data_IF_810339339476
#
_entry.id   IF_810339339476
#
_cell.length_a   1.000
_cell.length_b   1.000
_cell.length_c   1.000
_cell.angle_alpha   90.00
_cell.angle_beta   90.00
_cell.angle_gamma   90.00
#
_symmetry.space_group_name_H-M   'P 1'
#
loop_
_entity.id
_entity.type
_entity.pdbx_description
1 polymer ?
#
# COMPACT_ATOMS: atom_id res chain seq x y z
N UNK A 1 6.61 21.58 -29.97
CA UNK A 1 5.90 20.37 -29.81
C UNK A 1 5.63 19.71 -30.85
N UNK A 2 6.01 18.52 -30.96
CA UNK A 2 5.67 17.28 -32.45
C UNK A 2 4.54 17.39 -33.05
N UNK A 3 4.32 17.72 -34.22
CA UNK A 3 3.02 17.77 -34.92
C UNK A 3 2.24 16.52 -34.78
N UNK A 4 0.92 16.22 -34.62
CA UNK A 4 -0.11 15.22 -34.59
C UNK A 4 0.15 14.28 -35.94
N UNK A 5 0.66 14.80 -36.91
CA UNK A 5 1.00 13.81 -38.05
C UNK A 5 2.44 13.19 -37.76
N UNK A 6 3.49 13.56 -36.89
CA UNK A 6 4.44 12.71 -36.82
C UNK A 6 4.13 11.14 -35.95
N UNK A 7 3.20 11.68 -34.95
CA UNK A 7 2.96 10.51 -34.22
C UNK A 7 2.25 9.41 -34.63
N UNK A 8 1.21 10.27 -35.69
CA UNK A 8 0.15 9.20 -36.50
C UNK A 8 1.21 8.29 -37.68
N UNK A 9 1.88 9.00 -37.88
CA UNK A 9 3.10 8.36 -39.25
C UNK A 9 4.02 7.16 -38.55
N UNK A 10 4.34 7.49 -37.21
CA UNK A 10 5.60 6.55 -36.46
C UNK A 10 4.27 5.54 -35.84
N UNK A 11 3.12 5.68 -35.19
CA UNK A 11 2.18 4.68 -35.14
C UNK A 11 2.22 3.76 -36.47
N UNK A 12 1.90 4.33 -37.55
CA UNK A 12 0.61 3.97 -38.76
C UNK A 12 1.90 2.61 -39.61
N UNK A 13 3.54 3.23 -40.00
CA UNK A 13 4.33 3.21 -39.82
C UNK A 13 5.31 2.33 -39.98
N UNK A 14 5.83 2.89 -38.54
CA UNK A 14 7.04 2.04 -37.37
C UNK A 14 6.44 0.85 -37.04
N UNK A 15 5.16 1.62 -35.91
CA UNK A 15 4.66 0.83 -34.71
C UNK A 15 3.76 -0.46 -34.83
N UNK A 16 2.72 -0.63 -35.79
CA UNK A 16 1.89 -1.11 -36.58
C UNK A 16 2.38 -2.62 -37.24
N UNK A 17 3.88 -1.93 -38.27
CA UNK A 17 3.83 -3.42 -39.28
C UNK A 17 4.53 -4.13 -37.99
N UNK A 18 5.11 -3.86 -37.57
CA UNK A 18 5.73 -4.41 -35.98
C UNK A 18 4.82 -5.70 -35.10
N UNK A 19 3.89 -5.61 -34.79
CA UNK A 19 2.21 -6.33 -34.19
C UNK A 19 1.44 -6.58 -35.38
N UNK A 20 1.49 -6.78 -36.23
CA UNK A 20 0.56 -6.88 -37.55
C UNK A 20 0.56 -8.19 -37.64
N UNK A 21 1.82 -9.36 -37.43
CA UNK A 21 1.97 -10.69 -37.04
C UNK A 21 1.34 -11.55 -36.18
N UNK A 22 1.01 -10.14 -34.81
CA UNK A 22 0.51 -10.79 -33.69
C UNK A 22 -0.40 -9.47 -32.66
N UNK A 23 -1.88 -10.22 -33.48
CA UNK A 23 -2.94 -9.01 -32.99
C UNK A 23 -3.63 -9.31 -31.64
N UNK A 24 -4.08 -8.52 -31.04
CA UNK A 24 -4.45 -9.12 -30.14
C UNK A 24 -5.57 -9.10 -29.83
N UNK A 25 -5.55 -10.60 -29.36
CA UNK A 25 -7.16 -11.65 -29.48
C UNK A 25 -8.03 -10.56 -28.34
N UNK A 26 -8.42 -9.88 -27.93
CA UNK A 26 -9.57 -9.44 -26.96
C UNK A 26 -9.54 -8.20 -27.81
N UNK A 27 -9.53 -7.46 -29.12
CA UNK A 27 -9.05 -6.01 -29.34
C UNK A 27 -9.25 -5.97 -30.89
N UNK A 28 -10.35 -4.93 -30.93
CA UNK A 28 -10.73 -4.74 -32.42
C UNK A 28 -9.56 -4.21 -33.25
N UNK A 29 -9.31 -4.72 -34.09
CA UNK A 29 -7.65 -3.90 -34.55
C UNK A 29 -8.03 -2.43 -35.62
N UNK A 30 -9.43 -2.22 -35.86
CA UNK A 30 -9.57 -0.98 -36.43
C UNK A 30 -9.84 0.04 -35.33
N UNK A 31 -10.78 -0.46 -34.23
CA UNK A 31 -11.02 0.61 -33.47
C UNK A 31 -10.94 0.31 -32.02
N UNK A 32 -9.87 -0.75 -31.29
CA UNK A 32 -9.19 -0.86 -30.45
C UNK A 32 -10.77 -0.95 -28.95
N UNK A 33 -11.54 -1.32 -29.56
CA UNK A 33 -12.98 -1.52 -28.60
C UNK A 33 -12.33 -3.15 -28.71
N UNK A 34 -13.05 -3.06 -27.18
CA UNK A 34 -13.00 -4.91 -26.31
C UNK A 34 -14.01 -5.72 -27.43
N UNK A 35 -13.77 -6.97 -27.68
CA UNK A 35 -14.26 -7.92 -27.85
C UNK A 35 -15.01 -8.60 -27.40
N UNK A 36 -15.96 -9.09 -27.78
CA UNK A 36 -17.03 -10.00 -26.71
C UNK A 36 -16.79 -11.44 -26.60
N UNK A 37 -15.72 -11.76 -27.59
CA UNK A 37 -15.15 -13.06 -27.64
C UNK A 37 -13.65 -13.13 -28.23
N UNK A 38 -12.89 -13.28 -27.59
CA UNK A 38 -11.56 -13.63 -28.43
C UNK A 38 -11.20 -13.85 -29.60
N UNK A 39 -10.34 -13.52 -30.31
CA UNK A 39 -10.50 -13.49 -32.15
C UNK A 39 -9.59 -14.51 -31.72
N UNK A 40 -9.97 -15.53 -32.94
CA UNK A 40 -8.36 -17.04 -32.61
C UNK A 40 -7.36 -16.63 -33.39
N UNK A 41 -6.43 -17.06 -33.19
CA UNK A 41 -4.86 -16.50 -33.53
C UNK A 41 -4.33 -17.59 -32.91
N UNK A 42 -4.03 -18.05 -34.55
CA UNK A 42 -3.04 -19.27 -34.35
C UNK A 42 -1.51 -18.32 -34.68
N UNK A 43 -0.99 -19.44 -34.12
CA UNK A 43 0.37 -19.04 -32.99
C UNK A 43 1.00 -17.59 -32.56
N UNK A 44 0.30 -17.42 -31.81
CA UNK A 44 0.17 -15.52 -31.20
C UNK A 44 2.07 -15.81 -30.05
N UNK A 45 2.79 -16.63 -30.15
CA UNK A 45 3.93 -16.93 -29.94
C UNK A 45 5.10 -17.37 -30.72
N UNK A 46 4.62 -17.46 -31.79
CA UNK A 46 5.91 -17.96 -32.80
C UNK A 46 6.49 -16.44 -33.94
N UNK A 47 7.49 -16.33 -33.55
CA UNK A 47 8.23 -15.21 -34.54
C UNK A 47 7.12 -13.60 -34.11
N UNK A 48 7.74 -13.34 -33.18
CA UNK A 48 7.19 -11.95 -32.66
C UNK A 48 8.49 -10.44 -33.14
N UNK A 49 7.87 -10.14 -33.94
CA UNK A 49 9.19 -9.10 -34.84
C UNK A 49 9.21 -8.26 -33.85
N UNK A 50 8.53 -7.59 -32.76
CA UNK A 50 8.73 -6.41 -32.39
C UNK A 50 9.54 -6.72 -31.04
N UNK A 51 9.70 -7.50 -31.17
CA UNK A 51 11.01 -8.36 -29.60
C UNK A 51 12.47 -8.02 -29.99
N UNK A 52 12.43 -7.94 -31.10
CA UNK A 52 13.68 -7.71 -32.27
C UNK A 52 14.23 -6.16 -31.91
N UNK A 53 13.13 -5.57 -32.03
CA UNK A 53 13.26 -3.92 -32.11
C UNK A 53 13.47 -3.19 -30.48
N UNK A 54 14.66 -3.51 -30.04
CA UNK A 54 15.02 -2.36 -28.67
C UNK A 54 14.89 -0.87 -28.85
N UNK A 55 14.02 -1.08 -27.91
CA UNK A 55 13.36 0.90 -27.69
C UNK A 55 12.19 0.86 -28.32
N UNK A 56 11.70 0.20 -28.90
CA UNK A 56 10.29 0.33 -29.46
C UNK A 56 8.89 0.48 -28.50
N UNK A 57 9.27 0.12 -26.99
CA UNK A 57 8.34 0.45 -25.78
C UNK A 57 8.62 2.14 -25.53
N UNK A 58 10.10 3.04 -25.91
CA UNK A 58 10.49 4.48 -25.78
C UNK A 58 9.77 4.78 -27.24
N UNK A 59 9.88 4.13 -28.09
CA UNK A 59 8.85 5.54 -29.38
C UNK A 59 7.51 5.37 -29.05
N UNK A 60 6.51 4.02 -28.47
CA UNK A 60 5.52 3.96 -28.19
C UNK A 60 5.04 4.93 -27.00
N UNK A 61 5.54 5.35 -25.90
CA UNK A 61 5.91 5.97 -24.95
C UNK A 61 5.91 7.03 -25.23
N UNK A 62 6.50 7.53 -26.00
CA UNK A 62 6.96 9.04 -27.02
C UNK A 62 5.53 9.27 -27.36
N UNK A 63 5.20 8.37 -28.22
CA UNK A 63 3.73 8.54 -29.07
C UNK A 63 2.53 9.24 -28.23
N UNK A 64 2.62 8.01 -26.95
CA UNK A 64 1.09 8.02 -26.03
C UNK A 64 1.49 9.61 -25.59
N UNK A 65 2.23 10.13 -25.10
CA UNK A 65 3.55 11.18 -23.96
C UNK A 65 3.02 12.52 -25.20
N UNK A 66 2.87 12.34 -26.28
CA UNK A 66 3.10 13.56 -26.75
C UNK A 66 2.14 13.26 -27.79
N UNK A 67 1.05 13.03 -27.76
CA UNK A 67 -0.36 13.04 -28.40
C UNK A 67 -1.63 13.90 -27.21
N UNK A 68 -2.27 14.72 -27.97
CA UNK A 68 -3.01 15.98 -27.30
C UNK A 68 -3.98 14.83 -27.31
N UNK A 69 -5.19 15.49 -26.47
CA UNK A 69 -6.67 14.62 -25.78
C UNK A 69 -7.21 14.62 -27.33
N UNK A 70 -7.95 15.70 -28.43
CA UNK A 70 -8.75 15.46 -29.20
C UNK A 70 -8.24 14.52 -30.51
N UNK A 71 -7.00 14.18 -30.68
CA UNK A 71 -6.05 13.50 -31.10
C UNK A 71 -6.26 11.65 -31.08
N UNK A 72 -6.08 11.85 -29.66
CA UNK A 72 -6.34 10.71 -28.72
C UNK A 72 -6.85 9.17 -29.55
N UNK A 73 -8.20 10.03 -29.34
CA UNK A 73 -9.30 8.72 -30.38
C UNK A 73 -8.81 8.29 -31.85
N UNK A 74 -7.95 9.39 -32.38
CA UNK A 74 -7.75 8.68 -33.76
C UNK A 74 -6.29 7.82 -33.62
N UNK A 75 -5.72 7.93 -32.86
CA UNK A 75 -4.54 6.88 -32.95
C UNK A 75 -4.74 6.02 -32.19
N UNK A 76 -6.00 5.82 -30.90
CA UNK A 76 -6.36 4.69 -30.09
C UNK A 76 -6.19 3.53 -30.42
N UNK A 77 -6.61 3.04 -32.12
CA UNK A 77 -6.68 1.82 -32.65
C UNK A 77 -4.86 1.24 -32.78
N UNK A 78 -4.36 2.23 -33.17
CA UNK A 78 -2.79 2.03 -33.47
C UNK A 78 -1.80 1.99 -31.60
N UNK A 79 -2.36 2.63 -30.73
CA UNK A 79 -1.83 2.43 -29.43
C UNK A 79 -1.98 0.84 -28.44
N UNK A 80 -3.81 1.11 -28.72
CA UNK A 80 -3.69 0.01 -27.79
C UNK A 80 -3.47 -1.74 -27.70
N UNK A 81 -3.54 -1.64 -28.98
CA UNK A 81 -3.20 -3.29 -29.52
C UNK A 81 -1.48 -3.31 -28.91
N UNK A 82 -0.67 -2.77 -29.18
CA UNK A 82 0.92 -2.85 -28.83
C UNK A 82 0.72 -2.66 -27.24
N UNK A 83 0.04 -1.83 -26.77
CA UNK A 83 0.43 -1.66 -25.21
C UNK A 83 0.17 -3.09 -24.39
N UNK A 84 -1.26 -3.54 -24.83
CA UNK A 84 -1.80 -4.82 -24.23
C UNK A 84 -1.07 -5.91 -24.70
N UNK A 85 -0.20 -5.90 -26.09
CA UNK A 85 0.68 -6.71 -26.07
C UNK A 85 2.04 -7.28 -25.41
N UNK A 86 2.28 -6.16 -24.45
CA UNK A 86 3.08 -5.51 -23.86
C UNK A 86 3.18 -6.52 -22.31
N UNK A 87 1.74 -5.57 -21.67
CA UNK A 87 1.31 -6.01 -20.70
C UNK A 87 1.08 -7.46 -20.64
N UNK A 88 0.03 -8.16 -21.98
CA UNK A 88 -0.12 -9.69 -21.53
C UNK A 88 0.56 -10.76 -22.04
N UNK A 89 2.10 -10.19 -22.70
CA UNK A 89 2.99 -11.04 -22.63
C UNK A 89 3.63 -11.90 -21.71
N UNK A 90 3.91 -13.29 -21.94
CA UNK A 90 4.14 -14.02 -20.66
C UNK A 90 5.46 -13.74 -20.30
N UNK A 91 6.21 -12.77 -20.44
CA UNK A 91 7.79 -12.70 -19.92
C UNK A 91 7.50 -11.28 -19.58
N UNK A 92 7.84 -11.30 -18.03
CA UNK A 92 7.61 -10.32 -16.86
C UNK A 92 8.32 -9.05 -17.43
N UNK A 93 9.39 -9.10 -18.22
CA UNK A 93 10.15 -7.64 -18.26
C UNK A 93 8.90 -7.16 -19.49
N UNK A 94 8.57 -7.69 -20.43
CA UNK A 94 7.73 -6.85 -21.24
C UNK A 94 6.70 -6.75 -20.57
N UNK A 95 6.41 -7.17 -19.68
CA UNK A 95 4.75 -6.86 -18.63
C UNK A 95 5.17 -5.83 -18.06
N UNK A 96 6.37 -5.70 -16.92
CA UNK A 96 6.55 -4.13 -16.76
C UNK A 96 6.55 -3.02 -17.71
N UNK A 97 6.88 -3.10 -18.85
CA UNK A 97 7.02 -2.18 -20.01
C UNK A 97 5.64 -1.47 -20.40
N UNK A 98 4.73 -2.49 -20.43
CA UNK A 98 3.32 -2.62 -20.61
C UNK A 98 2.63 -2.02 -19.63
N UNK A 99 2.64 -2.33 -18.63
CA UNK A 99 2.42 -1.39 -16.97
C UNK A 99 2.48 0.06 -17.39
N UNK A 100 4.21 0.37 -17.25
CA UNK A 100 4.35 1.95 -17.32
C UNK A 100 3.83 2.14 -18.46
N UNK A 101 3.77 2.00 -19.79
CA UNK A 101 2.71 2.58 -20.94
C UNK A 101 1.63 2.72 -20.68
N UNK A 102 0.50 1.90 -19.92
CA UNK A 102 -0.69 1.86 -19.67
C UNK A 102 -0.60 3.01 -18.77
N UNK A 103 0.34 3.17 -17.78
CA UNK A 103 0.11 4.33 -16.63
C UNK A 103 0.10 5.82 -17.28
N UNK A 104 1.15 5.93 -18.60
CA UNK A 104 1.58 6.76 -19.04
C UNK A 104 0.21 6.99 -20.01
N UNK A 105 -0.30 6.08 -20.76
CA UNK A 105 -1.94 6.37 -21.21
C UNK A 105 -2.59 7.04 -20.07
N UNK A 106 -3.09 6.23 -19.07
CA UNK A 106 -3.88 6.92 -18.30
C UNK A 106 -3.61 8.00 -17.88
N UNK A 107 -2.35 8.46 -18.11
CA UNK A 107 -2.48 9.87 -17.60
C UNK A 107 -2.85 11.10 -18.49
N UNK A 108 -3.00 10.77 -20.35
CA UNK A 108 -3.31 11.43 -21.20
C UNK A 108 -4.23 10.96 -21.79
N UNK A 109 -4.73 9.39 -21.56
CA UNK A 109 -6.27 9.29 -22.21
C UNK A 109 -7.59 9.95 -21.39
N UNK A 110 -8.54 10.52 -22.42
CA UNK A 110 -9.91 10.36 -21.84
C UNK A 110 -10.30 9.48 -21.18
N UNK A 111 -11.09 10.15 -19.80
CA UNK A 111 -11.90 8.73 -19.07
C UNK A 111 -13.08 7.93 -19.82
N UNK A 112 -13.77 8.81 -20.58
CA UNK A 112 -14.97 8.65 -21.24
C UNK A 112 -14.31 7.85 -22.53
N UNK A 113 -13.13 7.72 -23.14
CA UNK A 113 -12.77 6.88 -24.14
C UNK A 113 -12.74 5.41 -23.46
N UNK A 114 -11.97 5.00 -22.60
CA UNK A 114 -11.85 4.23 -21.65
C UNK A 114 -12.68 3.35 -21.62
N UNK A 115 -13.79 4.06 -21.17
CA UNK A 115 -15.44 3.62 -20.30
C UNK A 115 -16.35 3.15 -21.83
N UNK A 116 -16.06 3.94 -22.42
CA UNK A 116 -17.07 3.90 -24.16
C UNK A 116 -16.30 2.45 -24.93
N UNK A 117 -15.45 2.23 -24.66
CA UNK A 117 -14.74 1.43 -25.59
C UNK A 117 -14.53 -0.26 -24.45
N UNK A 118 -15.01 0.04 -23.54
CA UNK A 118 -14.73 -1.04 -22.96
C UNK A 118 -13.09 -1.63 -22.26
N UNK A 119 -12.25 -1.17 -22.27
CA UNK A 119 -11.40 -1.08 -22.29
C UNK A 119 -10.63 -0.76 -20.18
N UNK A 120 -11.14 0.25 -19.64
CA UNK A 120 -11.19 0.00 -18.20
C UNK A 120 -11.11 -1.22 -18.12
N UNK A 121 -12.64 -2.23 -18.63
CA UNK A 121 -12.54 -3.54 -17.75
C UNK A 121 -11.24 -4.83 -18.34
N UNK A 122 -10.89 -4.34 -19.33
CA UNK A 122 -10.03 -5.12 -19.84
C UNK A 122 -8.69 -5.15 -19.37
N UNK A 123 -8.18 -3.70 -19.01
CA UNK A 123 -6.92 -3.00 -18.62
C UNK A 123 -7.19 -3.29 -16.88
N UNK A 124 -8.09 -4.15 -16.18
CA UNK A 124 -8.13 -4.40 -14.90
C UNK A 124 -8.19 -5.26 -14.64
N UNK A 125 -8.39 -6.54 -15.82
CA UNK A 125 -8.32 -7.96 -15.99
C UNK A 125 -6.49 -8.35 -16.38
N UNK A 126 -6.65 -7.80 -17.27
CA UNK A 126 -4.58 -7.91 -17.56
C UNK A 126 -3.93 -7.41 -16.12
N UNK A 127 -4.32 -6.33 -15.70
CA UNK A 127 -3.21 -5.73 -14.55
C UNK A 127 -3.45 -6.70 -13.89
N UNK A 128 -4.96 -7.02 -13.01
CA UNK A 128 -5.29 -8.34 -11.65
C UNK A 128 -4.18 -9.58 -12.10
N UNK A 129 -4.56 -10.12 -13.71
CA UNK A 129 -4.00 -11.14 -13.69
C UNK A 129 -2.48 -11.42 -14.03
N UNK A 130 -1.66 -9.79 -14.05
CA UNK A 130 -0.48 -9.82 -14.20
C UNK A 130 0.66 -10.19 -12.85
N UNK A 131 -0.25 -9.94 -11.55
CA UNK A 131 0.27 -10.19 -10.41
C UNK A 131 0.47 -11.64 -10.20
N UNK A 132 -0.25 -12.86 -11.21
CA UNK A 132 -0.39 -14.10 -10.66
C UNK A 132 1.63 -14.37 -11.23
N UNK A 133 2.04 -13.87 -11.49
CA UNK A 133 3.29 -14.18 -11.85
C UNK A 133 4.65 -13.81 -11.11
N UNK A 134 4.55 -14.94 -10.04
CA UNK A 134 4.89 -14.66 -9.37
C UNK A 134 6.68 -15.27 -8.66
N UNK A 135 7.24 -15.81 -9.61
CA UNK A 135 8.13 -16.79 -9.82
C UNK A 135 9.47 -16.33 -10.36
N UNK A 136 9.43 -14.82 -11.14
CA UNK A 136 10.35 -14.15 -11.68
C UNK A 136 10.80 -13.22 -11.27
N UNK A 137 12.54 -13.25 -10.97
CA UNK A 137 13.00 -12.13 -10.47
C UNK A 137 12.68 -10.60 -10.54
N UNK A 138 11.57 -10.26 -11.34
CA UNK A 138 11.44 -8.81 -11.63
C UNK A 138 9.81 -8.85 -11.05
N UNK A 139 9.34 -9.89 -10.66
CA UNK A 139 8.41 -10.18 -10.04
C UNK A 139 7.99 -8.75 -8.85
N UNK A 140 8.96 -7.87 -7.90
CA UNK A 140 8.74 -7.24 -6.86
C UNK A 140 8.58 -5.90 -7.54
N UNK A 141 9.16 -5.50 -9.21
CA UNK A 141 9.22 -4.61 -10.17
C UNK A 141 7.62 -4.66 -10.53
N UNK A 142 7.02 -5.68 -10.82
CA UNK A 142 5.92 -5.60 -11.63
C UNK A 142 4.81 -5.21 -10.41
N UNK A 143 4.96 -5.94 -9.18
CA UNK A 143 3.94 -5.35 -8.60
C UNK A 143 3.99 -3.89 -7.98
N UNK A 144 5.18 -3.31 -7.99
CA UNK A 144 6.09 -1.86 -7.75
C UNK A 144 4.89 -1.08 -8.74
N UNK A 145 4.61 -1.47 -9.98
CA UNK A 145 4.23 -0.89 -11.58
C UNK A 145 2.60 -1.05 -11.19
N UNK A 146 2.10 -2.04 -11.49
CA UNK A 146 0.94 -3.06 -11.40
C UNK A 146 -0.22 -1.88 -10.29
N UNK A 147 -0.16 -2.14 -9.00
CA UNK A 147 -0.73 -2.35 -8.11
C UNK A 147 -0.84 -0.30 -8.40
N UNK A 148 0.03 0.38 -8.19
CA UNK A 148 -0.36 1.82 -8.27
C UNK A 148 -0.92 2.67 -9.86
N UNK A 149 -0.29 1.93 -10.54
CA UNK A 149 -1.57 1.97 -11.94
C UNK A 149 -2.84 1.23 -12.18
N UNK A 150 -2.70 0.64 -10.98
CA UNK A 150 -4.62 -0.03 -10.85
C UNK A 150 -5.46 0.68 -10.64
N UNK A 151 -4.73 1.49 -9.08
CA UNK A 151 -5.30 2.46 -8.43
C UNK A 151 -5.89 3.55 -9.60
N UNK A 152 -4.99 4.14 -10.28
CA UNK A 152 -4.81 5.29 -11.46
C UNK A 152 -5.93 4.89 -11.92
N UNK A 153 -6.55 3.85 -12.22
CA UNK A 153 -7.33 3.29 -13.34
C UNK A 153 -8.83 3.16 -12.40
N UNK A 154 -8.62 2.80 -11.45
CA UNK A 154 -9.80 2.95 -10.33
C UNK A 154 -10.58 4.38 -10.68
N UNK A 155 -9.47 4.76 -9.68
CA UNK A 155 -9.99 6.22 -9.45
C UNK A 155 -10.32 7.01 -11.17
N UNK A 156 -9.94 6.81 -12.28
CA UNK A 156 -10.59 7.46 -13.53
C UNK A 156 -11.53 6.83 -13.45
N UNK A 157 -12.08 5.82 -13.67
CA UNK A 157 -13.13 4.99 -14.39
C UNK A 157 -14.15 4.16 -13.24
N UNK A 158 -14.24 4.57 -12.06
CA UNK A 158 -15.39 3.94 -11.16
C UNK A 158 -15.53 5.02 -10.40
N UNK A 159 -16.83 5.14 -9.80
CA UNK A 159 -17.52 5.99 -8.81
C UNK A 159 -17.92 5.10 -7.75
N UNK A 160 -17.48 4.24 -7.85
CA UNK A 160 -17.69 3.28 -6.92
C UNK A 160 -16.16 2.10 -6.78
N UNK A 161 -15.64 2.58 -6.10
CA UNK A 161 -14.17 1.89 -6.46
C UNK A 161 -14.27 0.32 -5.32
N UNK A 162 -14.96 0.69 -4.35
CA UNK A 162 -15.04 -0.61 -3.79
C UNK A 162 -14.92 -2.13 -3.83
N UNK A 163 -15.57 -2.33 -4.90
CA UNK A 163 -15.14 -3.80 -5.68
C UNK A 163 -14.07 -3.90 -5.93
N UNK A 164 -13.77 -3.24 -7.10
CA UNK A 164 -12.80 -3.64 -7.88
C UNK A 164 -11.28 -3.09 -6.74
N UNK A 165 -11.24 -2.57 -5.74
CA UNK A 165 -10.44 -2.38 -4.57
C UNK A 165 -10.20 -3.56 -3.56
N UNK A 166 -11.59 -4.29 -3.54
CA UNK A 166 -11.61 -5.13 -2.88
C UNK A 166 -10.94 -6.81 -3.38
N UNK A 167 -10.99 -6.58 -5.53
CA UNK A 167 -10.40 -7.32 -6.02
C UNK A 167 -9.29 -7.39 -5.66
N UNK A 168 -8.71 -6.27 -6.43
CA UNK A 168 -7.10 -5.83 -6.39
C UNK A 168 -6.34 -6.36 -5.03
N UNK A 169 -7.14 -6.12 -3.91
CA UNK A 169 -6.51 -6.69 -2.58
C UNK A 169 -6.49 -7.98 -1.94
N UNK A 170 -8.13 -8.77 -2.57
CA UNK A 170 -8.41 -9.74 -1.87
C UNK A 170 -7.52 -11.55 -2.92
N UNK A 171 -7.63 -10.77 -3.90
CA UNK A 171 -7.55 -11.70 -5.15
C UNK A 171 -6.07 -11.65 -5.73
N UNK A 172 -5.79 -10.79 -6.05
CA UNK A 172 -4.22 -10.45 -6.12
C UNK A 172 -3.19 -10.64 -5.16
N UNK A 173 -3.62 -9.61 -4.18
CA UNK A 173 -2.17 -9.13 -3.17
C UNK A 173 -2.38 -9.99 -2.52
N UNK A 174 -3.42 -10.41 -1.88
CA UNK A 174 -3.32 -11.28 -0.53
C UNK A 174 -3.33 -12.94 -0.70
N UNK A 175 -4.42 -13.21 -1.93
CA UNK A 175 -4.84 -13.87 -2.48
C UNK A 175 -3.11 -15.01 -3.09
N UNK A 176 -2.73 -14.31 -4.06
CA UNK A 176 -1.57 -14.64 -4.86
C UNK A 176 -0.42 -14.44 -3.92
N UNK A 177 -0.21 -13.01 -3.95
CA UNK A 177 1.36 -12.49 -3.20
C UNK A 177 1.74 -13.10 -2.29
N UNK A 178 0.57 -12.73 -1.19
CA UNK A 178 1.00 -12.94 0.44
C UNK A 178 1.40 -14.56 0.20
N UNK A 179 -0.11 -14.82 0.45
CA UNK A 179 -0.69 -16.82 0.61
C UNK A 179 0.29 -17.43 0.06
N UNK A 180 1.23 -17.29 -1.21
CA UNK A 180 1.89 -18.57 -1.61
C UNK A 180 3.37 -18.43 -1.30
N UNK A 181 3.88 -17.43 0.10
CA UNK A 181 4.83 -17.55 0.41
C UNK A 181 6.41 -17.67 -0.47
N UNK A 182 5.98 -16.44 -1.31
CA UNK A 182 6.62 -15.51 -2.12
C UNK A 182 8.12 -15.31 -1.11
N UNK A 183 9.40 -14.91 -2.31
CA UNK A 183 10.64 -14.56 -1.77
C UNK A 183 10.87 -12.91 -1.23
N UNK A 184 11.69 -12.84 -0.07
CA UNK A 184 11.57 -11.66 0.59
C UNK A 184 11.48 -10.61 0.13
N UNK A 185 12.02 -9.91 -1.35
CA UNK A 185 11.94 -9.03 -2.05
C UNK A 185 10.56 -8.53 -2.68
N UNK A 186 9.46 -9.73 -2.97
CA UNK A 186 8.20 -9.80 -3.39
C UNK A 186 7.36 -9.27 -1.96
N UNK A 187 7.62 -9.71 -0.64
CA UNK A 187 6.64 -9.20 0.34
C UNK A 187 7.49 -7.51 0.69
N UNK A 188 8.20 -7.42 0.62
CA UNK A 188 8.69 -6.14 0.34
C UNK A 188 8.42 -5.24 -0.36
N UNK A 189 8.11 -5.91 -1.53
CA UNK A 189 6.97 -4.90 -2.39
C UNK A 189 5.64 -4.92 -2.32
N UNK A 190 5.06 -5.73 -1.98
CA UNK A 190 3.56 -6.14 -1.14
C UNK A 190 3.43 -4.85 0.01
N UNK A 191 4.80 -4.94 0.53
CA UNK A 191 4.21 -3.81 1.72
C UNK A 191 4.25 -2.58 1.86
N UNK A 192 5.14 -1.92 0.06
CA UNK A 192 5.11 -0.59 -0.01
C UNK A 192 3.64 -0.34 -1.04
N UNK A 193 3.19 -1.75 -1.68
CA UNK A 193 2.00 -1.08 -1.91
C UNK A 193 0.56 -1.49 -1.43
N UNK A 194 0.57 -1.83 -0.01
CA UNK A 194 -0.24 -2.13 0.45
C UNK A 194 -1.33 -1.12 1.12
N UNK A 195 -0.40 0.40 1.96
CA UNK A 195 -1.10 1.30 2.10
C UNK A 195 -1.66 1.71 1.27
N UNK A 196 -1.27 2.67 0.06
CA UNK A 196 -2.05 3.44 -0.59
C UNK A 196 -3.78 2.53 -0.87
N UNK A 197 -3.71 1.01 -1.24
CA UNK A 197 -4.71 -0.27 -1.62
C UNK A 197 -5.68 0.44 -0.59
N UNK A 198 -5.72 0.46 1.08
CA UNK A 198 -5.62 -0.32 2.26
C UNK A 198 -6.91 1.48 2.65
N UNK A 199 -5.86 2.57 2.03
CA UNK A 199 -6.12 4.10 2.48
C UNK A 199 -7.22 4.17 1.60
N UNK A 200 -7.21 3.45 0.14
CA UNK A 200 -8.32 3.97 -0.68
C UNK A 200 -9.54 3.50 -0.24
N UNK A 201 -9.63 1.94 0.15
CA UNK A 201 -10.58 1.49 0.81
C UNK A 201 -11.22 1.96 2.25
N UNK A 202 -10.41 2.54 2.68
CA UNK A 202 -11.30 3.18 3.93
C UNK A 202 -11.56 2.10 5.20
N UNK A 203 -12.56 2.38 5.58
CA UNK A 203 -13.24 1.68 6.44
C UNK A 203 -13.64 0.02 5.98
N UNK A 204 -13.41 0.29 4.88
CA UNK A 204 -13.87 -1.27 3.84
C UNK A 204 -12.52 -2.20 4.15
N UNK A 205 -11.29 -2.02 4.32
CA UNK A 205 -9.85 -2.45 4.89
C UNK A 205 -10.39 -3.60 5.99
N UNK A 206 -11.04 -3.01 6.89
CA UNK A 206 -11.33 -3.51 8.12
C UNK A 206 -11.60 -5.65 7.46
N UNK A 207 -12.41 -5.66 6.79
CA UNK A 207 -12.58 -7.06 6.43
C UNK A 207 -11.22 -7.92 5.98
N UNK A 208 -10.65 -7.07 5.59
CA UNK A 208 -9.39 -7.99 5.37
C UNK A 208 -8.00 -8.07 6.51
N UNK A 209 -8.66 -7.24 7.44
CA UNK A 209 -7.66 -7.58 8.29
C UNK A 209 -7.09 -8.88 8.61
N UNK A 210 -7.91 -9.95 8.95
CA UNK A 210 -7.70 -11.52 9.15
C UNK A 210 -6.19 -11.75 8.12
N UNK A 211 -6.38 -11.64 6.70
CA UNK A 211 -5.30 -11.55 6.00
C UNK A 211 -4.18 -10.93 6.07
N UNK A 212 -3.63 -9.69 6.32
CA UNK A 212 -3.03 -9.38 6.48
C UNK A 212 -2.29 -8.71 7.99
N UNK A 213 -3.38 -8.97 9.14
CA UNK A 213 -2.19 -8.79 10.43
C UNK A 213 -1.69 -9.98 10.52
N UNK A 214 -1.97 -11.13 10.40
CA UNK A 214 -1.08 -12.39 10.35
C UNK A 214 0.35 -12.29 9.79
N UNK A 215 0.38 -11.66 8.46
CA UNK A 215 1.59 -11.63 8.07
C UNK A 215 2.70 -10.22 8.42
N UNK A 216 2.23 -9.46 8.91
CA UNK A 216 2.50 -8.48 9.67
C UNK A 216 2.89 -8.88 11.04
N UNK A 217 2.39 -9.82 11.32
CA UNK A 217 2.91 -10.38 12.37
C UNK A 217 4.02 -11.25 12.54
N UNK A 218 3.94 -12.18 11.66
CA UNK A 218 5.17 -13.08 11.14
C UNK A 218 6.52 -12.42 10.59
N UNK A 219 6.11 -11.16 10.08
CA UNK A 219 7.10 -10.22 9.57
C UNK A 219 8.06 -10.03 10.80
N UNK A 220 7.37 -10.03 12.04
CA UNK A 220 8.03 -9.17 13.02
C UNK A 220 8.39 -10.29 14.16
N UNK A 221 8.53 -11.66 13.57
CA UNK A 221 8.77 -12.98 14.09
C UNK A 221 9.82 -13.58 12.88
N UNK A 222 10.27 -12.92 11.97
CA UNK A 222 11.50 -12.62 10.98
C UNK A 222 12.91 -12.75 11.87
N UNK A 223 13.62 -13.20 11.63
CA UNK A 223 15.01 -12.85 12.16
C UNK A 223 15.58 -11.25 11.76
N UNK A 224 15.70 -10.81 12.65
CA UNK A 224 16.40 -9.41 12.67
C UNK A 224 17.78 -9.22 12.45
N UNK A 225 18.24 -9.26 10.93
CA UNK A 225 20.01 -9.44 10.57
C UNK A 225 20.22 -7.85 10.14
N UNK A 226 20.64 -7.84 10.55
CA UNK A 226 21.82 -6.23 10.59
C UNK A 226 22.26 -6.28 9.40
N UNK A 227 22.83 -7.27 8.55
CA UNK A 227 24.02 -7.60 7.49
C UNK A 227 22.47 -7.73 6.20
N UNK A 228 20.94 -8.02 6.43
CA UNK A 228 20.25 -7.62 5.50
C UNK A 228 19.24 -6.26 5.53
N UNK A 229 18.78 -6.02 4.56
CA UNK A 229 18.19 -5.23 4.07
C UNK A 229 16.61 -4.91 5.26
N UNK A 230 16.51 -4.09 6.04
CA UNK A 230 15.56 -4.26 6.83
C UNK A 230 14.24 -3.49 6.33
N UNK A 231 14.08 -3.37 4.90
CA UNK A 231 13.17 -3.19 4.48
C UNK A 231 11.80 -3.59 4.65
N UNK A 232 11.74 -4.87 5.09
CA UNK A 232 10.61 -5.60 5.17
C UNK A 232 9.59 -5.33 6.74
N UNK A 233 10.37 -5.31 7.65
CA UNK A 233 10.09 -5.06 8.70
C UNK A 233 9.58 -3.15 8.87
N UNK A 234 10.67 -2.63 8.03
CA UNK A 234 9.55 -0.86 7.83
C UNK A 234 8.51 -1.01 7.02
N UNK A 235 8.25 -1.68 6.08
CA UNK A 235 7.24 -1.66 5.18
C UNK A 235 6.08 -2.68 6.18
N UNK A 236 6.27 -3.07 6.88
CA UNK A 236 5.04 -3.99 7.24
C UNK A 236 4.60 -2.98 8.75
N UNK A 237 5.61 -2.38 9.70
CA UNK A 237 4.98 -1.68 10.43
C UNK A 237 4.64 -0.76 9.84
N UNK A 238 4.73 0.10 8.74
CA UNK A 238 4.08 1.20 7.81
C UNK A 238 2.25 0.55 7.39
N UNK A 239 2.48 -0.25 6.77
CA UNK A 239 1.27 -0.71 6.73
C UNK A 239 0.49 -0.89 8.01
N UNK A 240 0.86 -1.23 9.35
CA UNK A 240 -0.09 -0.91 10.46
C UNK A 240 -0.31 0.46 10.89
N UNK A 241 1.03 1.30 11.05
CA UNK A 241 0.37 2.45 11.22
C UNK A 241 -0.95 2.89 9.80
N UNK A 242 -0.72 3.17 8.61
CA UNK A 242 -1.98 2.83 7.81
C UNK A 242 -3.49 2.19 8.41
N UNK A 243 -3.26 0.92 8.81
CA UNK A 243 -4.46 0.30 9.45
C UNK A 243 -4.87 0.64 10.52
N UNK A 244 -3.99 1.34 11.44
CA UNK A 244 -4.33 2.22 13.16
C UNK A 244 -5.56 3.21 12.49
N UNK A 245 -4.42 3.91 11.80
CA UNK A 245 -5.62 5.31 11.29
C UNK A 245 -6.89 5.06 10.64
N UNK A 246 -7.27 3.88 9.59
CA UNK A 246 -8.04 3.61 8.64
C UNK A 246 -8.82 2.86 9.44
N UNK A 247 -8.87 1.75 10.39
CA UNK A 247 -9.76 0.88 10.82
C UNK A 247 -10.01 0.94 12.14
N UNK A 248 -9.59 2.09 13.04
CA UNK A 248 -9.45 2.55 14.16
C UNK A 248 -10.16 1.52 15.44
N UNK A 249 -11.42 1.38 14.93
CA UNK A 249 -12.99 0.83 15.94
C UNK A 249 -12.61 -0.61 15.72
N UNK A 250 -12.11 -1.37 14.68
CA UNK A 250 -11.92 -2.73 14.34
C UNK A 250 -10.12 -2.92 14.69
N UNK A 251 -8.97 -2.37 14.88
CA UNK A 251 -8.03 -2.51 15.23
C UNK A 251 -7.50 -3.41 16.27
N UNK A 252 -8.61 -2.75 17.19
CA UNK A 252 -8.73 -3.33 19.04
C UNK A 252 -8.73 -4.81 18.95
N UNK A 253 -9.72 -5.32 18.06
CA UNK A 253 -9.34 -6.82 18.22
C UNK A 253 -8.28 -7.58 17.80
N UNK A 254 -7.38 -6.67 17.18
CA UNK A 254 -5.79 -7.39 16.54
C UNK A 254 -4.93 -7.00 17.62
N UNK A 255 -5.45 -6.09 18.19
CA UNK A 255 -3.92 -5.02 18.92
C UNK A 255 -3.19 -6.11 19.96
N UNK A 256 -3.49 -7.23 20.08
CA UNK A 256 -2.77 -8.24 21.25
C UNK A 256 -1.75 -8.66 20.18
N UNK A 257 -2.08 -9.46 19.28
CA UNK A 257 -1.28 -9.97 17.48
C UNK A 257 -0.42 -8.83 17.16
N UNK A 258 -0.60 -7.21 17.20
CA UNK A 258 0.24 -6.58 16.50
C UNK A 258 1.48 -6.33 17.63
N UNK A 259 0.72 -5.87 18.80
CA UNK A 259 1.92 -6.06 19.96
C UNK A 259 2.53 -7.03 20.12
N UNK A 260 2.24 -8.08 19.83
CA UNK A 260 2.80 -9.61 20.06
C UNK A 260 4.28 -9.20 18.76
N UNK A 261 3.80 -9.31 17.60
CA UNK A 261 4.48 -9.08 16.53
C UNK A 261 5.72 -8.05 16.30
N UNK A 262 5.06 -6.76 17.29
CA UNK A 262 6.59 -5.43 17.73
C UNK A 262 7.00 -6.13 18.54
N UNK A 263 6.32 -6.46 19.83
CA UNK A 263 7.48 -6.99 20.89
C UNK A 263 8.56 -8.07 20.66
N UNK A 264 8.07 -8.96 19.75
CA UNK A 264 9.53 -9.71 19.12
C UNK A 264 10.06 -9.06 17.89
N UNK A 265 9.55 -8.53 17.37
CA UNK A 265 10.90 -7.77 16.33
C UNK A 265 11.54 -6.50 17.52
N UNK A 266 11.54 -6.24 18.57
CA UNK A 266 12.13 -5.43 18.95
C UNK A 266 13.37 -6.35 19.84
N UNK A 267 12.62 -7.32 20.43
CA UNK A 267 13.76 -8.51 20.94
C UNK A 267 14.85 -8.99 20.05
N UNK A 268 14.19 -9.15 18.65
CA UNK A 268 15.16 -9.54 17.79
C UNK A 268 16.47 -8.22 17.60
N UNK A 269 15.80 -6.98 17.75
CA UNK A 269 16.63 -5.89 17.92
C UNK A 269 17.79 -6.12 18.82
N UNK A 270 17.36 -6.35 20.16
CA UNK A 270 18.13 -6.31 21.19
C UNK A 270 19.24 -7.38 21.03
N UNK A 271 18.47 -8.60 20.59
CA UNK A 271 19.89 -9.85 20.64
C UNK A 271 20.86 -9.07 19.61
N UNK A 272 20.57 -8.45 18.39
CA UNK A 272 21.51 -7.86 17.40
C UNK A 272 22.16 -7.22 17.69
N UNK A 273 22.52 -6.21 19.12
CA UNK A 273 22.69 -5.42 19.45
C UNK A 273 24.38 -6.05 19.95
N UNK A 274 24.52 -7.37 19.88
CA UNK A 274 25.75 -7.59 20.77
C UNK A 274 26.75 -7.63 20.20
N UNK A 275 27.07 -6.50 19.14
CA UNK A 275 28.92 -5.75 18.64
C UNK A 275 28.86 -4.50 18.85
N UNK A 276 29.69 -3.87 20.00
CA UNK A 276 29.91 -2.73 20.46
C UNK A 276 29.52 -1.18 20.06
N UNK A 277 28.65 -1.17 18.82
CA UNK A 277 28.62 -0.33 17.86
C UNK A 277 27.10 -0.77 17.29
N UNK A 278 25.67 -0.18 17.77
CA UNK A 278 24.76 -0.65 16.89
C UNK A 278 24.72 0.22 15.91
N UNK A 279 24.26 -0.85 15.13
CA UNK A 279 24.21 -0.17 13.39
C UNK A 279 23.39 1.18 13.36
N UNK A 280 23.47 2.20 12.67
CA UNK A 280 22.46 3.06 12.56
C UNK A 280 21.23 2.77 12.19
N UNK A 281 21.24 1.68 11.15
CA UNK A 281 19.80 0.86 10.46
C UNK A 281 18.98 0.58 12.07
N UNK A 282 19.39 0.05 12.54
CA UNK A 282 18.63 -0.91 13.76
C UNK A 282 18.52 0.57 14.97
N UNK A 283 18.80 1.32 15.00
CA UNK A 283 18.65 2.18 15.81
C UNK A 283 17.18 3.16 14.82
N UNK A 284 17.00 3.24 13.76
CA UNK A 284 15.26 3.73 12.69
C UNK A 284 14.56 2.60 12.64
N UNK A 285 14.86 1.50 12.84
CA UNK A 285 13.68 0.41 13.30
C UNK A 285 13.38 0.35 14.36
N UNK A 286 14.16 0.60 15.81
CA UNK A 286 13.94 0.63 16.91
C UNK A 286 12.70 1.93 16.94
N UNK A 287 13.13 3.08 16.53
CA UNK A 287 12.26 4.01 16.67
C UNK A 287 10.95 4.21 16.10
N UNK A 288 10.59 3.80 14.81
CA UNK A 288 9.83 3.29 14.08
C UNK A 288 8.97 2.70 14.98
N UNK A 289 9.18 1.00 15.63
CA UNK A 289 8.58 0.29 16.25
C UNK A 289 7.97 1.20 17.52
N UNK A 290 8.83 1.87 18.08
CA UNK A 290 8.15 2.84 19.34
C UNK A 290 7.00 4.00 18.81
N UNK A 291 7.15 4.48 17.80
CA UNK A 291 6.36 5.04 17.21
C UNK A 291 4.85 4.49 17.10
N UNK A 292 4.76 3.61 16.09
CA UNK A 292 3.97 2.59 16.00
C UNK A 292 3.73 1.48 17.08
N UNK A 293 3.90 1.48 18.01
CA UNK A 293 3.57 0.92 19.56
C UNK A 293 2.90 2.33 20.52
N UNK A 294 3.29 3.12 19.76
CA UNK A 294 2.67 4.27 20.89
C UNK A 294 1.44 4.81 19.99
N UNK A 295 0.94 4.86 18.75
CA UNK A 295 0.02 5.09 17.99
C UNK A 295 -1.08 3.93 18.37
N UNK A 296 -0.21 2.35 18.31
CA UNK A 296 -1.01 1.28 18.65
C UNK A 296 -1.84 1.73 20.49
N UNK A 297 -1.10 2.36 21.12
CA UNK A 297 -1.31 2.92 22.55
C UNK A 297 -2.51 3.50 22.61
N UNK A 298 -2.21 4.13 21.74
CA UNK A 298 -3.23 6.01 21.64
C UNK A 298 -4.92 5.28 20.84
N UNK A 299 -4.14 4.63 20.24
CA UNK A 299 -5.67 3.94 18.92
C UNK A 299 -6.41 2.85 19.79
N UNK A 300 -5.92 2.35 20.90
CA UNK A 300 -6.17 1.23 22.00
C UNK A 300 -6.10 1.46 23.15
N UNK A 301 -6.42 2.15 23.54
CA UNK A 301 -6.52 2.13 25.22
C UNK A 301 -6.20 0.91 26.21
N UNK A 302 -6.97 -0.14 25.54
CA UNK A 302 -7.11 -1.56 26.21
C UNK A 302 -5.62 -2.21 26.33
N UNK A 303 -4.91 -2.14 25.49
CA UNK A 303 -3.38 -2.76 25.11
C UNK A 303 -3.05 -2.52 26.79
N UNK A 304 -3.04 -1.24 26.55
CA UNK A 304 -2.33 -0.52 27.74
C UNK A 304 -2.71 -1.05 29.39
N UNK A 305 -4.05 -1.09 29.22
CA UNK A 305 -4.68 -1.63 30.83
C UNK A 305 -4.48 -3.10 31.11
N UNK A 306 -4.52 -4.04 29.60
CA UNK A 306 -3.75 -5.51 30.03
C UNK A 306 -2.41 -5.11 30.52
N UNK A 307 -1.31 -3.94 30.21
CA UNK A 307 -0.20 -4.74 30.70
C UNK A 307 -0.34 -4.41 32.48
N UNK A 308 -1.53 -3.82 33.07
CA UNK A 308 -1.35 -3.86 34.71
C UNK A 308 -2.82 -4.61 34.93
N UNK A 309 -2.84 -5.14 34.73
CA UNK A 309 -4.23 -6.46 35.18
C UNK A 309 -3.93 -8.42 34.90
N UNK A 310 -3.51 -8.57 35.83
CA UNK A 310 -3.24 -9.62 35.95
C UNK A 310 -4.33 -10.80 35.72
N UNK A 311 -5.15 -10.72 34.51
CA UNK A 311 -6.47 -11.91 34.82
C UNK A 311 -5.93 -12.29 33.06
N UNK A 312 -5.42 -13.97 33.17
CA UNK A 312 -5.24 -14.58 31.94
C UNK A 312 -6.16 -15.23 31.37
N UNK A 313 -6.55 -15.53 30.26
CA UNK A 313 -6.96 -17.05 29.51
C UNK A 313 -6.12 -17.52 28.24
N UNK A 314 -5.51 -18.87 28.38
CA UNK A 314 -4.53 -18.96 28.12
C UNK A 314 -4.56 -19.60 26.38
N UNK A 315 -4.00 -19.48 25.24
CA UNK A 315 -4.43 -19.72 24.16
C UNK A 315 -2.95 -19.59 23.19
N UNK A 316 -1.98 -20.04 23.79
CA UNK A 316 -0.65 -19.99 22.26
C UNK A 316 0.73 -19.95 23.01
N UNK A 317 1.67 -21.03 23.28
CA UNK A 317 3.10 -21.08 23.71
C UNK A 317 3.69 -19.85 23.21
N UNK A 318 4.35 -18.95 24.35
CA UNK A 318 5.34 -18.39 24.69
C UNK A 318 4.82 -17.59 26.20
N UNK A 319 6.22 -17.21 26.92
CA UNK A 319 5.56 -16.61 28.26
C UNK A 319 5.10 -15.34 27.83
N UNK A 320 3.94 -14.96 28.24
CA UNK A 320 3.25 -13.33 27.63
C UNK A 320 3.89 -12.59 28.68
N UNK A 321 4.03 -13.11 29.96
CA UNK A 321 4.74 -12.13 30.83
C UNK A 321 6.41 -11.78 30.31
N UNK A 322 7.14 -12.54 29.56
CA UNK A 322 8.17 -11.69 29.09
C UNK A 322 7.71 -11.13 27.99
N UNK A 323 6.74 -11.14 27.15
CA UNK A 323 6.37 -9.72 25.84
C UNK A 323 5.84 -8.70 26.74
N UNK A 324 5.31 -8.97 27.72
CA UNK A 324 4.30 -7.98 28.13
C UNK A 324 5.46 -6.68 28.61
N UNK A 325 6.62 -7.42 29.04
CA UNK A 325 7.54 -6.63 30.47
C UNK A 325 8.22 -5.87 29.06
N UNK A 326 8.76 -6.70 27.84
CA UNK A 326 9.37 -6.45 26.62
C UNK A 326 8.41 -5.17 26.06
N UNK A 327 7.58 -5.14 25.65
CA UNK A 327 6.31 -4.02 25.07
C UNK A 327 6.17 -3.12 26.22
N UNK A 328 6.31 -3.52 27.30
CA UNK A 328 6.52 -1.86 28.51
C UNK A 328 7.76 -1.27 28.45
N UNK A 329 8.93 -1.94 28.47
CA UNK A 329 9.87 -1.85 27.88
C UNK A 329 10.39 -0.75 27.11
N UNK A 330 9.30 -1.04 25.96
CA UNK A 330 9.69 -0.34 24.18
C UNK A 330 8.61 1.12 24.41
N UNK A 331 7.73 0.59 25.45
CA UNK A 331 7.47 1.85 25.83
C UNK A 331 7.56 3.08 26.70
N UNK A 332 8.69 2.55 27.61
CA UNK A 332 9.34 3.26 28.45
C UNK A 332 10.62 3.40 28.21
N UNK A 333 11.79 3.26 27.19
CA UNK A 333 12.43 3.14 26.97
C UNK A 333 12.52 4.88 26.39
N UNK A 334 11.83 5.45 26.50
CA UNK A 334 11.88 7.06 26.31
C UNK A 334 10.65 7.76 27.03
N UNK A 335 10.71 7.15 28.51
CA UNK A 335 9.53 7.57 29.07
C UNK A 335 10.65 9.40 29.77
N UNK A 336 11.83 8.92 29.93
CA UNK A 336 13.14 10.34 29.93
C UNK A 336 12.69 11.20 28.93
N UNK A 337 12.06 11.37 27.85
CA UNK A 337 11.97 12.20 26.54
C UNK A 337 10.45 13.10 26.80
N UNK A 338 9.59 11.58 26.56
CA UNK A 338 8.44 12.06 27.28
C UNK A 338 7.60 13.07 28.30
N UNK A 339 8.43 12.86 29.61
CA UNK A 339 8.62 13.60 30.28
C UNK A 339 8.54 15.82 30.61
N UNK A 340 9.95 15.17 29.35
CA UNK A 340 10.14 16.45 28.56
C UNK A 340 9.07 17.66 27.83
N UNK A 341 8.39 16.61 27.32
CA UNK A 341 7.41 17.16 26.49
C UNK A 341 6.02 17.68 27.08
N UNK A 342 5.64 16.65 28.05
CA UNK A 342 4.25 16.98 29.12
C UNK A 342 5.09 18.17 30.23
N UNK A 343 5.90 18.11 30.18
CA UNK A 343 6.72 19.01 31.74
C UNK A 343 6.21 20.63 30.91
N UNK A 344 6.23 20.74 29.51
CA UNK A 344 6.41 22.19 29.30
C UNK A 344 5.40 22.95 28.81
N UNK A 345 3.69 21.72 29.31
CA UNK A 345 2.61 22.08 29.05
C UNK A 345 1.30 22.42 30.72
N UNK A 346 2.63 21.99 31.42
CA UNK A 346 1.50 22.17 33.09
C UNK A 346 2.46 23.43 33.73
N UNK A 347 3.48 24.64 33.17
CA UNK A 347 3.77 25.47 33.75
C UNK A 347 3.96 26.88 33.00
N UNK A 348 2.40 27.03 33.20
CA UNK A 348 2.04 28.45 32.97
C UNK A 348 1.17 28.65 33.91
N UNK A 349 1.39 29.10 35.23
CA UNK A 349 1.64 30.28 36.50
C UNK A 349 0.59 31.05 36.37
N UNK A 350 -0.14 30.78 37.49
CA UNK A 350 -1.22 31.88 37.87
C UNK A 350 -1.15 31.70 39.69
N UNK A 351 -0.12 32.30 39.93
CA UNK A 351 0.07 32.29 41.57
C UNK A 351 0.59 34.48 41.58
N UNK A 352 -0.31 34.98 41.87
CA UNK A 352 0.10 36.40 42.33
C UNK A 352 -0.79 36.92 43.19
N UNK A 353 -0.68 36.99 44.95
CA UNK A 353 -1.25 37.67 45.53
C UNK A 353 -1.20 39.24 45.71
N UNK A 354 -1.77 40.14 45.70
CA UNK A 354 -2.06 41.64 46.42
C UNK A 354 -3.03 42.21 46.13
N UNK A 355 -3.38 43.22 47.31
CA UNK A 355 -4.35 44.65 46.96
C UNK A 355 -5.87 44.49 46.65
N UNK A 356 -6.36 45.03 47.51
CA UNK A 356 -8.08 45.82 46.80
C UNK A 356 -8.94 45.26 48.21
N UNK A 357 -9.41 46.28 49.23
CA UNK A 357 -10.31 46.44 50.22
C UNK A 357 -11.55 47.14 49.47
N UNK A 358 -12.97 46.92 49.64
CA UNK A 358 -14.00 47.63 49.96
C UNK A 358 -15.48 46.87 49.66
N UNK A 359 -16.05 47.16 51.14
CA UNK A 359 -17.24 46.60 50.98
C UNK A 359 -18.36 47.16 50.26
N UNK A 360 -19.67 46.03 50.44
CA UNK A 360 -20.90 46.34 50.64
C UNK A 360 -21.69 45.15 50.66
N UNK A 361 -21.86 44.86 52.04
CA UNK A 361 -23.49 44.64 52.37
C UNK A 361 -24.82 43.42 51.83
N UNK A 362 -25.46 42.53 52.46
CA UNK A 362 -26.78 42.14 52.46
C UNK A 362 -26.62 41.23 52.17
N UNK A 363 -27.49 39.82 53.05
CA UNK A 363 -28.29 40.21 53.63
C UNK A 363 -29.15 38.40 53.94
N UNK A 364 -29.67 38.20 54.85
CA UNK A 364 -30.47 37.05 54.82
C UNK A 364 -29.95 35.63 54.97
N UNK A 365 -29.73 35.02 56.20
CA UNK A 365 -30.56 34.31 56.95
C UNK A 365 -30.62 32.97 56.31
N UNK A 366 -30.73 31.72 56.47
CA UNK A 366 -30.37 31.01 57.94
C UNK A 366 -31.57 29.92 57.78
N UNK A 367 -30.85 28.39 58.74
CA UNK A 367 -31.62 27.68 59.36
C UNK A 367 -32.12 26.81 58.14
N UNK A 368 -32.24 25.18 58.27
CA UNK A 368 -32.11 24.24 59.13
C UNK A 368 -31.68 22.84 58.90
N UNK A 369 -31.92 22.06 59.01
CA UNK A 369 -32.41 20.18 59.80
C UNK A 369 -32.58 19.82 58.25
N UNK A 370 -32.20 18.34 57.98
CA UNK A 370 -32.82 17.13 58.61
C UNK A 370 -33.76 16.20 57.29
N UNK A 371 -32.94 15.31 57.09
CA UNK A 371 -33.56 13.81 56.79
C UNK A 371 -35.18 13.60 56.13
N UNK A 372 -35.18 12.97 55.23
CA UNK A 372 -36.14 12.05 55.17
C UNK A 372 -35.25 11.49 53.78
#
# INVERSE_FOLDING_TARGET
>A
SPTPTLVTYTLSTVVKPLFAATPHPRLHLATARVLARPADTQDTYHHQPWKDCPGLEEVLRWCILNTQSPTYEQIWPLILPPTMTFLDDYEVPYKVLGVRLISDMLTCAPPELLLRTGVDALLFTSLTNALNHLRDPSTPELIRAVVPTTLQLIDLTTPSPFNRLSTLLSSSILGTVILTGVPHPTLVAASHVLPPVISALGVGAARFLKGIVPVVEKTGQAQVNINEPLALHLGALHVVNVLIDTCPSRIARWSTTITDGLARCWVGCVDAVSTDTAPARLEVLRGRLQEVAMELATACPRVVRVSNQSEYRPLIFLPYSTCQNEFTQLLEFDQTLFDGLVGSICTTQCDDPTLGVVAMNNSGNATSEIVS
#
